data_IF_878459721329
#
_entry.id   IF_878459721329
#
_cell.length_a   1.000
_cell.length_b   1.000
_cell.length_c   1.000
_cell.angle_alpha   90.00
_cell.angle_beta   90.00
_cell.angle_gamma   90.00
#
_symmetry.space_group_name_H-M   'P 1'
#
loop_
_entity.id
_entity.type
_entity.pdbx_description
1 polymer ?
#
# COMPACT_ATOMS: atom_id res chain seq x y z
N UNK A 1 -20.12 6.78 13.03
CA UNK A 1 -19.83 5.78 14.09
C UNK A 1 -18.26 5.51 13.09
N UNK A 2 -17.85 6.42 13.30
CA UNK A 2 -15.87 5.95 12.64
C UNK A 2 -15.41 4.63 13.18
N UNK A 3 -15.56 3.60 12.57
CA UNK A 3 -14.79 2.39 13.25
C UNK A 3 -13.28 2.69 12.16
N UNK A 4 -12.03 2.50 13.35
CA UNK A 4 -11.07 2.42 13.28
C UNK A 4 -10.47 1.31 12.79
N UNK A 5 -10.58 0.88 11.73
CA UNK A 5 -9.86 -0.44 11.06
C UNK A 5 -8.23 -0.34 11.84
N UNK A 6 -7.75 -0.36 13.17
CA UNK A 6 -6.26 -0.88 12.92
C UNK A 6 -6.51 -2.44 12.36
N UNK A 7 -6.03 -2.49 11.63
CA UNK A 7 -5.11 -3.76 11.22
C UNK A 7 -4.28 -4.34 13.02
N UNK A 8 -4.52 -4.07 13.80
CA UNK A 8 -4.29 -4.80 15.04
C UNK A 8 -4.58 -6.33 14.63
N UNK A 9 -3.73 -6.82 14.18
CA UNK A 9 -3.29 -8.93 13.86
C UNK A 9 -3.59 -9.16 15.31
N UNK A 10 -4.90 -9.29 15.96
CA UNK A 10 -5.43 -10.13 16.88
C UNK A 10 -6.91 -9.62 17.43
N UNK A 11 -7.58 -10.72 15.87
CA UNK A 11 -9.04 -11.22 16.90
C UNK A 11 -9.64 -11.27 15.32
N UNK A 12 -9.80 -11.96 14.76
CA UNK A 12 -10.33 -13.29 13.57
C UNK A 12 -9.51 -13.76 13.16
N UNK A 13 -9.72 -15.30 13.67
CA UNK A 13 -8.57 -15.96 12.95
C UNK A 13 -8.43 -16.37 11.60
N UNK A 14 -7.95 -15.46 10.96
CA UNK A 14 -7.58 -15.70 9.53
C UNK A 14 -5.75 -15.86 9.82
N UNK A 15 -5.40 -17.14 9.86
CA UNK A 15 -3.67 -17.30 9.67
C UNK A 15 -3.85 -16.96 8.61
N UNK A 16 -2.69 -15.85 7.68
CA UNK A 16 -2.47 -15.30 6.83
C UNK A 16 -0.80 -16.49 7.15
N UNK A 17 -0.78 -17.14 5.90
CA UNK A 17 0.10 -18.20 6.19
C UNK A 17 1.60 -17.19 5.99
N UNK A 18 1.46 -17.50 6.83
CA UNK A 18 3.07 -16.68 7.14
C UNK A 18 4.16 -17.72 5.96
N UNK A 19 4.21 -17.48 4.60
CA UNK A 19 4.92 -17.90 3.96
C UNK A 19 6.90 -17.89 3.97
N UNK A 20 7.64 -18.90 4.27
CA UNK A 20 9.38 -18.73 3.88
C UNK A 20 9.57 -17.56 3.00
N UNK A 21 8.85 -17.62 2.24
CA UNK A 21 9.27 -16.39 0.59
C UNK A 21 8.87 -14.39 1.63
N UNK A 22 7.52 -14.85 1.99
CA UNK A 22 7.21 -13.40 2.76
C UNK A 22 8.07 -13.03 3.47
N UNK A 23 9.05 -14.22 4.63
CA UNK A 23 9.26 -13.79 5.26
C UNK A 23 11.07 -13.78 5.03
N UNK A 24 11.81 -14.41 4.29
CA UNK A 24 13.17 -14.03 4.04
C UNK A 24 13.18 -13.12 3.18
N UNK A 25 11.95 -12.69 1.95
CA UNK A 25 12.17 -11.55 1.05
C UNK A 25 11.77 -10.39 1.45
N UNK A 26 10.54 -10.29 1.83
CA UNK A 26 9.93 -9.02 2.25
C UNK A 26 10.17 -8.56 3.81
N UNK A 27 9.65 -9.10 4.60
CA UNK A 27 9.43 -8.92 5.92
C UNK A 27 11.40 -8.91 6.67
N UNK A 28 12.13 -9.39 6.29
CA UNK A 28 13.57 -9.46 6.80
C UNK A 28 14.75 -8.73 6.06
N UNK A 29 14.67 -8.27 4.51
CA UNK A 29 15.28 -7.24 4.02
C UNK A 29 14.55 -6.17 4.65
N UNK A 30 13.29 -5.69 4.44
CA UNK A 30 12.60 -4.07 5.27
C UNK A 30 12.75 -4.26 6.80
N UNK A 31 12.98 -5.01 8.02
CA UNK A 31 13.33 -4.81 8.88
C UNK A 31 15.02 -5.11 8.98
N UNK A 32 15.90 -5.27 8.35
CA UNK A 32 17.35 -5.23 8.32
C UNK A 32 17.99 -3.62 8.03
N UNK A 33 16.97 -3.05 6.67
CA UNK A 33 16.98 -1.74 5.88
C UNK A 33 17.02 -0.60 7.60
N UNK A 34 15.71 -0.56 8.45
CA UNK A 34 15.06 0.20 9.02
C UNK A 34 16.14 0.34 10.27
N UNK A 35 17.66 -0.46 10.13
CA UNK A 35 18.63 -0.58 11.19
C UNK A 35 19.62 -0.17 10.49
N UNK A 36 20.05 0.10 8.81
CA UNK A 36 21.07 0.19 8.46
C UNK A 36 21.74 2.27 8.15
N UNK A 37 22.43 2.50 8.51
CA UNK A 37 23.14 3.82 8.51
C UNK A 37 22.50 4.67 7.36
N UNK A 38 22.21 3.70 5.95
CA UNK A 38 21.57 4.50 5.18
C UNK A 38 20.55 3.34 4.41
N UNK A 39 19.39 3.36 5.29
CA UNK A 39 18.49 2.20 5.24
C UNK A 39 17.64 2.97 3.23
N UNK A 40 18.17 3.87 3.40
CA UNK A 40 17.45 3.93 1.87
C UNK A 40 18.15 3.18 0.55
N UNK A 41 19.14 3.65 0.54
CA UNK A 41 20.58 2.86 -0.03
C UNK A 41 20.01 1.45 -0.23
N UNK A 42 20.02 1.07 1.02
CA UNK A 42 19.95 -0.93 0.82
C UNK A 42 18.80 -1.48 0.87
N UNK A 43 17.65 -0.44 1.10
CA UNK A 43 16.26 -0.49 0.39
C UNK A 43 16.60 -1.06 -0.97
N UNK A 44 16.64 0.56 -1.67
CA UNK A 44 16.99 0.45 -3.41
C UNK A 44 17.94 -0.92 -3.62
N UNK A 45 18.78 -1.05 -2.85
CA UNK A 45 19.71 -2.11 -3.69
C UNK A 45 18.96 -3.48 -3.69
N UNK A 46 18.11 -3.85 -2.30
CA UNK A 46 18.23 -4.84 -1.96
C UNK A 46 16.28 -5.30 -2.70
N UNK A 47 15.81 -4.66 -3.09
CA UNK A 47 14.20 -4.46 -3.22
C UNK A 47 14.46 -4.56 -4.95
N UNK A 48 15.35 -4.19 -5.32
CA UNK A 48 15.64 -4.16 -7.27
C UNK A 48 14.48 -3.69 -7.96
N UNK A 49 13.32 -2.77 -7.55
CA UNK A 49 11.94 -1.92 -7.78
C UNK A 49 12.37 -1.66 -9.23
N UNK A 50 11.76 -2.75 -9.91
CA UNK A 50 11.05 -2.13 -11.87
C UNK A 50 9.82 -1.84 -11.57
N UNK A 51 9.46 -0.93 -12.22
CA UNK A 51 8.15 -0.70 -12.74
C UNK A 51 7.52 -1.76 -13.31
N UNK A 52 6.11 -2.11 -12.81
CA UNK A 52 5.97 -3.40 -14.14
C UNK A 52 4.56 -3.46 -13.82
N UNK A 53 3.94 -3.16 -15.19
CA UNK A 53 2.44 -3.01 -15.69
C UNK A 53 1.38 -3.70 -14.34
N UNK A 54 0.85 -2.45 -13.79
CA UNK A 54 -0.38 -2.83 -12.90
C UNK A 54 -1.57 -3.30 -13.62
N UNK A 55 -2.39 -4.05 -12.81
CA UNK A 55 -3.36 -5.13 -12.90
C UNK A 55 -4.60 -3.73 -13.53
N UNK A 56 -4.47 -2.55 -12.87
CA UNK A 56 -5.45 -1.35 -13.66
C UNK A 56 -4.89 -0.11 -14.37
N UNK A 57 -3.91 0.89 -13.65
CA UNK A 57 -3.83 1.39 -14.98
C UNK A 57 -2.16 2.24 -14.34
N UNK A 58 -1.18 2.14 -15.69
CA UNK A 58 -0.37 2.20 -15.24
C UNK A 58 0.75 1.19 -15.13
N UNK A 59 2.38 1.62 -14.60
CA UNK A 59 3.09 1.03 -13.85
C UNK A 59 3.50 1.39 -12.27
N UNK A 60 3.37 0.11 -11.47
CA UNK A 60 3.93 -0.16 -10.21
C UNK A 60 5.05 -0.65 -9.83
N UNK A 61 5.56 -0.37 -8.80
CA UNK A 61 6.59 -1.05 -8.25
C UNK A 61 6.63 -2.64 -8.23
N UNK A 62 7.56 -3.36 -9.14
CA UNK A 62 7.08 -4.50 -8.82
C UNK A 62 6.81 -5.43 -7.32
N UNK A 63 8.19 -4.54 -6.69
CA UNK A 63 7.72 -5.35 -5.19
C UNK A 63 6.46 -4.80 -4.57
N UNK A 64 5.89 -4.00 -4.62
CA UNK A 64 4.36 -3.48 -4.16
C UNK A 64 3.26 -4.95 -4.88
N UNK A 65 3.76 -4.26 -6.44
CA UNK A 65 2.77 -5.66 -6.98
C UNK A 65 2.60 -7.00 -6.17
N UNK A 66 4.01 -7.33 -6.35
CA UNK A 66 4.15 -8.53 -5.48
C UNK A 66 4.18 -8.98 -3.97
N UNK A 67 3.76 -7.56 -2.72
CA UNK A 67 3.14 -8.04 -1.76
C UNK A 67 1.63 -7.84 -1.72
N UNK A 68 1.32 -7.21 -2.85
CA UNK A 68 0.02 -6.86 -2.89
C UNK A 68 -0.36 -8.31 -3.90
N UNK A 69 -0.09 -9.37 -4.54
CA UNK A 69 -0.63 -10.55 -5.01
C UNK A 69 -0.58 -11.19 -4.18
N UNK A 70 0.61 -11.70 -2.64
CA UNK A 70 1.13 -12.34 -1.80
C UNK A 70 -0.18 -12.61 -0.87
N UNK A 71 -0.69 -11.03 -0.48
CA UNK A 71 -1.13 -10.84 0.69
C UNK A 71 -2.66 -10.59 0.31
N UNK A 72 -3.03 -9.45 -0.92
CA UNK A 72 -4.60 -9.30 -0.81
C UNK A 72 -5.16 -10.45 -1.50
N UNK A 73 -4.61 -11.14 -2.57
CA UNK A 73 -5.01 -11.69 -3.48
C UNK A 73 -5.04 -13.43 -2.77
N UNK A 74 -3.65 -13.33 -2.64
CA UNK A 74 -2.99 -14.86 -2.56
C UNK A 74 -3.54 -15.55 -0.89
N UNK A 75 -2.84 -14.84 -0.11
CA UNK A 75 -3.04 -14.74 1.13
C UNK A 75 -4.96 -14.62 1.65
N UNK A 76 -5.44 -14.49 0.62
CA UNK A 76 -6.99 -13.93 1.00
C UNK A 76 -7.62 -12.96 1.80
N UNK A 77 -6.93 -11.50 1.97
CA UNK A 77 -7.24 -10.83 2.57
C UNK A 77 -8.12 -9.96 1.79
N UNK A 78 -8.64 -9.89 0.74
CA UNK A 78 -9.73 -9.68 -0.58
C UNK A 78 -10.93 -10.21 0.29
N UNK A 79 -10.79 -11.83 0.08
CA UNK A 79 -11.94 -12.73 0.41
C UNK A 79 -12.51 -12.41 1.72
N UNK A 80 -11.52 -12.25 2.84
CA UNK A 80 -12.14 -11.86 4.05
C UNK A 80 -12.70 -10.54 4.22
N UNK A 81 -12.12 -9.45 3.53
CA UNK A 81 -12.42 -8.22 3.23
C UNK A 81 -13.86 -8.14 2.97
N UNK A 82 -14.06 -8.63 1.55
CA UNK A 82 -14.91 -9.04 0.91
C UNK A 82 -16.61 -9.87 1.54
N UNK A 83 -16.29 -10.37 2.79
CA UNK A 83 -17.04 -10.71 3.71
C UNK A 83 -17.30 -9.98 4.98
N UNK A 84 -16.13 -9.07 5.39
CA UNK A 84 -16.97 -8.37 6.24
C UNK A 84 -17.65 -6.86 6.01
N UNK A 85 -17.34 -6.95 4.38
CA UNK A 85 -18.52 -6.10 3.83
C UNK A 85 -19.62 -6.13 3.61
N UNK A 86 -19.78 -7.42 3.04
CA UNK A 86 -21.38 -8.19 3.21
C UNK A 86 -22.41 -8.05 4.48
N UNK A 87 -21.83 -8.58 5.66
CA UNK A 87 -21.83 -8.03 6.88
C UNK A 87 -22.22 -7.06 7.22
N UNK A 88 -21.35 -5.94 6.88
CA UNK A 88 -21.26 -4.09 7.07
C UNK A 88 -21.56 -3.57 6.21
N UNK A 89 -22.73 -3.29 5.43
CA UNK A 89 -23.47 -2.50 4.58
C UNK A 89 -23.55 -1.05 4.62
N UNK A 90 -22.95 -0.86 3.49
CA UNK A 90 -22.72 0.84 3.22
C UNK A 90 -21.24 1.59 4.29
N UNK A 91 -20.35 0.79 4.72
CA UNK A 91 -19.87 1.28 5.87
C UNK A 91 -18.85 2.74 4.90
N UNK A 92 -18.49 3.71 5.79
CA UNK A 92 -17.00 3.76 5.17
C UNK A 92 -15.74 3.24 5.52
N UNK A 93 -14.66 2.77 5.13
CA UNK A 93 -13.55 2.50 5.38
C UNK A 93 -12.32 3.20 5.16
N UNK A 94 -11.53 3.09 6.54
CA UNK A 94 -10.53 3.99 6.38
C UNK A 94 -9.26 2.83 6.10
N UNK A 95 -8.14 2.74 4.98
CA UNK A 95 -6.70 1.97 4.99
C UNK A 95 -5.81 2.84 5.21
N UNK A 96 -5.11 2.29 6.16
CA UNK A 96 -3.70 2.88 6.37
C UNK A 96 -2.48 2.11 6.30
N UNK A 97 -1.48 2.73 6.22
CA UNK A 97 -0.11 1.95 6.67
C UNK A 97 1.64 2.81 6.36
N UNK A 98 2.38 2.38 7.23
CA UNK A 98 3.59 3.28 7.41
C UNK A 98 4.41 2.81 6.33
N UNK A 99 5.43 3.69 6.01
CA UNK A 99 6.54 3.63 5.16
C UNK A 99 6.19 2.45 3.72
N UNK A 100 6.78 1.65 3.48
CA UNK A 100 6.33 0.69 2.16
C UNK A 100 5.17 -0.20 2.59
N UNK A 101 4.51 -0.18 3.73
CA UNK A 101 3.21 -0.47 3.88
C UNK A 101 1.86 0.28 3.73
N UNK A 102 2.64 1.87 3.46
CA UNK A 102 1.21 3.05 2.61
C UNK A 102 1.62 2.89 1.48
N UNK A 103 2.50 2.74 0.42
CA UNK A 103 2.44 2.03 -0.80
C UNK A 103 1.45 1.18 -0.93
N UNK A 104 1.71 0.05 0.01
CA UNK A 104 0.98 -1.63 -0.38
C UNK A 104 -0.89 -1.06 0.50
N UNK A 105 -0.87 -0.01 0.90
CA UNK A 105 -2.07 -0.16 1.27
C UNK A 105 -3.19 1.28 0.06
N UNK A 106 -1.60 1.76 -0.64
CA UNK A 106 -2.29 3.02 -1.84
C UNK A 106 -2.77 1.71 -2.94
N UNK A 107 -2.55 0.63 -2.95
CA UNK A 107 -2.25 -0.40 -4.23
C UNK A 107 -3.88 -1.21 -3.42
N UNK A 108 -4.19 -1.08 -2.36
CA UNK A 108 -5.26 -1.75 -1.93
C UNK A 108 -6.15 -0.81 -1.86
N UNK A 109 -6.72 0.27 -1.75
CA UNK A 109 -7.51 1.50 -1.72
C UNK A 109 -7.94 1.64 -3.25
N UNK A 110 -7.09 1.63 -4.26
CA UNK A 110 -7.21 1.72 -5.63
C UNK A 110 -8.02 0.56 -5.97
N UNK A 111 -7.33 -0.50 -5.62
CA UNK A 111 -8.16 -1.74 -5.90
C UNK A 111 -9.95 -2.29 -5.75
N UNK A 112 -9.87 -2.00 -4.49
CA UNK A 112 -11.18 -1.68 -3.80
C UNK A 112 -12.25 -1.06 -4.43
N UNK A 113 -11.58 0.36 -4.61
CA UNK A 113 -12.04 1.46 -5.22
C UNK A 113 -12.94 1.27 -6.75
N UNK A 114 -12.05 0.58 -7.57
CA UNK A 114 -11.88 0.24 -9.00
C UNK A 114 -12.86 -0.83 -9.59
N UNK A 115 -12.54 -1.92 -8.31
CA UNK A 115 -13.45 -3.12 -8.53
C UNK A 115 -14.97 -2.67 -7.74
N UNK A 116 -15.07 -1.46 -7.73
CA UNK A 116 -16.59 -0.93 -7.11
C UNK A 116 -16.49 -1.85 -5.73
N UNK A 117 -16.35 -2.48 -4.85
CA UNK A 117 -15.83 -3.36 -3.82
C UNK A 117 -16.48 -2.49 -2.97
N UNK A 118 -16.24 -1.13 -2.67
CA UNK A 118 -16.84 -0.01 -1.66
C UNK A 118 -16.78 1.17 -2.72
N UNK A 119 -18.01 1.80 -2.63
CA UNK A 119 -18.34 3.13 -2.97
C UNK A 119 -16.97 4.25 -2.88
N UNK A 120 -16.28 4.42 -4.20
CA UNK A 120 -14.97 5.69 -3.80
C UNK A 120 -15.55 6.36 -2.90
N UNK A 121 -16.33 7.21 -3.04
CA UNK A 121 -16.70 8.57 -1.73
C UNK A 121 -16.37 7.41 -0.15
N UNK A 122 -16.78 6.39 0.30
CA UNK A 122 -16.84 5.54 0.97
C UNK A 122 -15.05 4.83 1.37
N UNK A 123 -14.15 5.15 0.73
CA UNK A 123 -12.70 5.00 0.71
C UNK A 123 -11.64 6.00 1.40
N UNK A 124 -11.23 6.01 2.64
CA UNK A 124 -10.37 6.59 2.80
C UNK A 124 -8.91 6.13 3.10
N UNK A 125 -8.00 7.08 2.68
CA UNK A 125 -6.76 6.27 3.40
C UNK A 125 -5.60 7.16 3.86
N UNK A 126 -4.97 6.96 4.75
CA UNK A 126 -4.58 7.93 5.72
C UNK A 126 -2.85 6.93 5.94
N UNK A 127 -1.50 7.32 5.29
CA UNK A 127 -0.69 6.94 5.26
C UNK A 127 0.12 7.74 5.96
N UNK A 128 1.63 7.02 6.22
CA UNK A 128 2.19 7.73 6.94
C UNK A 128 3.90 7.04 6.69
N UNK A 129 4.37 8.39 5.94
CA UNK A 129 6.04 7.86 5.55
C UNK A 129 5.97 7.44 4.10
N UNK A 130 4.40 7.21 3.15
CA UNK A 130 4.53 6.36 2.40
C UNK A 130 5.25 6.58 0.76
N UNK A 131 6.44 5.62 0.69
CA UNK A 131 6.89 5.67 -0.31
C UNK A 131 6.01 5.33 -1.70
N UNK A 132 6.88 6.00 -2.76
CA UNK A 132 6.32 6.36 -4.08
C UNK A 132 5.83 5.26 -4.61
N UNK A 133 4.41 5.22 -5.57
CA UNK A 133 4.25 3.61 -5.59
C UNK A 133 4.25 3.18 -7.03
N UNK A 134 4.28 4.27 -8.38
CA UNK A 134 3.41 3.59 -9.51
C UNK A 134 4.19 5.12 -10.36
N UNK A 135 4.16 5.26 -11.89
CA UNK A 135 4.37 6.51 -12.36
C UNK A 135 3.05 7.10 -12.80
N UNK A 136 3.69 8.02 -13.57
CA UNK A 136 2.39 9.24 -13.91
C UNK A 136 1.06 8.90 -14.09
N UNK A 137 1.08 7.58 -14.96
CA UNK A 137 0.12 7.52 -15.87
C UNK A 137 -0.98 6.79 -14.30
N UNK A 138 -0.28 5.64 -13.36
CA UNK A 138 -0.79 5.44 -12.41
C UNK A 138 -1.33 6.17 -11.13
N UNK A 139 -0.86 7.46 -11.34
CA UNK A 139 -0.90 8.07 -10.19
C UNK A 139 -2.36 9.30 -10.75
N UNK A 140 -2.53 9.47 -11.95
CA UNK A 140 -3.75 9.97 -12.64
C UNK A 140 -4.84 9.39 -11.86
N UNK A 141 -4.69 8.26 -12.51
CA UNK A 141 -5.91 6.43 -11.91
C UNK A 141 -6.28 6.76 -10.87
N UNK A 142 -5.29 6.52 -10.18
CA UNK A 142 -4.92 6.63 -9.08
C UNK A 142 -6.12 7.69 -8.14
N UNK A 143 -5.74 8.86 -8.34
CA UNK A 143 -6.61 10.01 -7.53
C UNK A 143 -7.99 10.14 -8.60
N UNK A 144 -8.44 9.50 -9.77
CA UNK A 144 -9.82 9.30 -10.13
C UNK A 144 -10.71 8.70 -8.79
N UNK A 145 -9.80 7.39 -8.74
CA UNK A 145 -10.45 6.80 -7.28
C UNK A 145 -10.78 6.75 -6.09
N UNK A 146 -9.06 7.32 -5.71
CA UNK A 146 -9.57 7.16 -4.04
C UNK A 146 -8.67 9.03 -3.87
N UNK A 147 -9.91 9.93 -4.38
CA UNK A 147 -10.45 11.12 -3.36
C UNK A 147 -9.59 11.50 -2.36
N UNK A 148 -10.06 10.67 -0.89
CA UNK A 148 -9.69 10.50 0.31
C UNK A 148 -8.47 10.05 0.26
N UNK A 149 -7.36 10.61 -0.37
CA UNK A 149 -6.03 10.08 0.52
C UNK A 149 -5.23 10.81 0.97
N UNK A 150 -4.46 11.06 1.76
CA UNK A 150 -3.57 11.33 2.78
C UNK A 150 -2.56 10.98 2.89
N UNK A 151 -1.48 11.45 2.75
CA UNK A 151 -0.23 10.98 2.80
C UNK A 151 0.70 11.98 4.11
N UNK A 152 1.17 11.28 4.99
CA UNK A 152 1.52 12.13 5.95
C UNK A 152 3.06 12.54 6.20
N UNK A 153 3.38 13.49 5.87
CA UNK A 153 5.13 13.04 5.89
C UNK A 153 5.89 14.10 6.89
N UNK A 154 6.65 13.48 7.59
CA UNK A 154 7.52 13.88 8.62
C UNK A 154 8.83 14.52 7.70
N UNK A 155 8.97 16.18 8.03
CA UNK A 155 10.44 17.00 7.42
C UNK A 155 11.41 16.20 7.76
N UNK A 156 12.09 16.00 6.67
CA UNK A 156 13.37 14.86 6.49
C UNK A 156 13.63 13.11 7.08
N UNK A 157 11.74 12.99 6.54
CA UNK A 157 11.95 11.68 6.07
C UNK A 157 12.11 11.64 4.71
N UNK A 158 13.31 10.97 4.38
CA UNK A 158 13.68 10.71 2.92
C UNK A 158 12.89 9.28 1.74
N UNK A 159 12.08 8.41 2.75
CA UNK A 159 11.15 7.36 2.08
C UNK A 159 10.27 8.32 1.50
N UNK A 160 8.96 8.84 1.80
CA UNK A 160 8.30 9.39 0.50
C UNK A 160 8.82 10.12 -0.59
N UNK A 161 10.09 10.29 -0.57
CA UNK A 161 10.81 10.24 -2.10
C UNK A 161 11.31 9.87 -3.15
N UNK A 162 11.40 7.84 -2.42
CA UNK A 162 11.85 6.97 -2.86
C UNK A 162 10.83 6.32 -3.68
N UNK A 163 10.82 5.50 -5.03
CA UNK A 163 12.54 5.18 -5.70
C UNK A 163 12.53 6.10 -6.33
N UNK A 164 11.52 7.56 -6.38
CA UNK A 164 11.72 8.94 -6.96
C UNK A 164 11.22 9.47 -8.34
N UNK A 165 11.06 10.52 -8.48
CA UNK A 165 10.73 10.98 -10.09
C UNK A 165 11.83 10.67 -11.30
N UNK A 166 12.99 10.78 -11.01
CA UNK A 166 14.27 10.35 -12.01
C UNK A 166 13.97 9.05 -12.15
N UNK A 167 13.48 7.89 -11.72
CA UNK A 167 12.98 6.71 -11.88
C UNK A 167 11.38 6.72 -12.65
N UNK A 168 10.83 7.68 -12.79
CA UNK A 168 9.59 7.23 -13.44
C UNK A 168 8.39 7.20 -12.66
N UNK A 169 8.63 7.15 -11.24
CA UNK A 169 7.46 7.42 -10.47
C UNK A 169 6.96 8.98 -10.13
N UNK A 170 6.08 8.92 -9.53
CA UNK A 170 5.27 10.35 -9.41
C UNK A 170 4.21 10.06 -8.31
N UNK A 171 4.09 11.24 -7.51
CA UNK A 171 3.17 11.05 -6.33
C UNK A 171 1.76 10.75 -6.49
N UNK A 172 1.35 9.92 -5.68
CA UNK A 172 0.14 9.72 -5.19
C UNK A 172 -0.75 10.09 -4.15
N UNK A 173 -2.16 10.88 -3.69
CA UNK A 173 -2.67 11.02 -2.43
C UNK A 173 -2.13 12.16 -2.20
N UNK A 174 -2.81 13.41 -1.59
CA UNK A 174 -2.33 14.78 -0.90
C UNK A 174 -1.01 14.55 0.59
N UNK A 175 -0.24 15.57 0.04
CA UNK A 175 0.63 15.58 1.23
C UNK A 175 0.44 16.49 2.26
N UNK A 176 0.19 15.82 3.51
CA UNK A 176 0.12 16.47 5.10
C UNK A 176 1.70 16.60 5.55
N UNK A 177 2.29 18.04 5.62
CA UNK A 177 3.05 17.79 6.77
C UNK A 177 3.26 18.64 8.00
#
# INVERSE_FOLDING_TARGET
MMYLLVLSLATLGVSMNYTDYLARNISLPLSAALYSRNSSKCLQKRLKTSEVEWQHEGNVSSFLKQAFEELWIEGGMNGSFQQIMKEQRDKEILITGHSFGGGLAALIAYDIAKKELVKKDKVTLITLGQSMVGDEDFAKAYEEQVKHSFRVVRRGDSIPHVPGRNKSYEYNGREIS
#
